data_IF_123087251922
#
_entry.id   IF_123087251922
#
_cell.length_a   1.000
_cell.length_b   1.000
_cell.length_c   1.000
_cell.angle_alpha   90.00
_cell.angle_beta   90.00
_cell.angle_gamma   90.00
#
_symmetry.space_group_name_H-M   'P 1'
#
loop_
_entity.id
_entity.type
_entity.pdbx_description
1 polymer ?
#
# COMPACT_ATOMS: atom_id res chain seq x y z
N UNK A 1 9.08 29.86 -3.36
CA UNK A 1 9.77 29.13 -2.05
C UNK A 1 9.34 27.54 -2.55
N UNK A 2 10.48 26.83 -3.01
CA UNK A 2 10.09 25.28 -3.54
C UNK A 2 9.90 24.68 -2.29
N UNK A 3 9.04 24.02 -2.34
CA UNK A 3 8.04 23.64 -1.15
C UNK A 3 8.42 22.18 -1.58
N UNK A 4 9.59 21.39 -0.56
CA UNK A 4 9.29 20.00 -0.87
C UNK A 4 8.15 19.28 -0.16
N UNK A 5 7.78 18.30 -1.18
CA UNK A 5 6.85 17.75 -0.08
C UNK A 5 7.29 17.24 1.06
N UNK A 6 6.99 17.28 1.90
CA UNK A 6 7.41 17.08 3.20
C UNK A 6 6.20 15.94 3.95
N UNK A 7 7.10 14.33 3.32
CA UNK A 7 6.19 13.20 3.62
C UNK A 7 5.50 13.33 5.09
N UNK A 8 4.54 12.59 5.39
CA UNK A 8 3.93 12.16 6.56
C UNK A 8 4.00 10.46 6.28
N UNK A 9 5.12 9.85 7.21
CA UNK A 9 5.26 8.84 7.35
C UNK A 9 3.83 8.20 8.12
N UNK A 10 2.65 7.47 7.47
CA UNK A 10 1.81 6.55 7.88
C UNK A 10 2.63 4.90 7.18
N UNK A 11 2.51 4.14 8.18
CA UNK A 11 3.11 2.69 7.64
C UNK A 11 2.09 2.06 6.35
N UNK A 12 2.14 1.09 6.26
CA UNK A 12 1.81 0.95 4.47
C UNK A 12 -0.22 0.34 4.97
N UNK A 13 -0.05 -0.14 6.11
CA UNK A 13 -1.30 -0.35 6.93
C UNK A 13 -1.78 0.98 7.27
N UNK A 14 -1.99 2.33 7.19
CA UNK A 14 -2.48 3.50 7.50
C UNK A 14 -2.26 3.53 9.10
N UNK A 15 -1.54 2.67 9.81
CA UNK A 15 -1.30 2.68 11.05
C UNK A 15 -0.41 4.10 11.75
N UNK A 16 -0.32 4.82 12.13
CA UNK A 16 1.00 5.62 12.90
C UNK A 16 2.02 4.85 13.22
N UNK A 17 3.09 5.08 12.50
CA UNK A 17 4.29 4.34 12.68
C UNK A 17 5.12 4.41 13.80
N UNK A 18 4.87 5.96 14.67
CA UNK A 18 5.13 6.21 15.89
C UNK A 18 4.25 5.32 17.04
N UNK A 19 2.47 5.22 16.52
CA UNK A 19 2.16 4.53 17.40
C UNK A 19 3.02 3.39 18.26
N UNK A 20 2.80 3.38 19.73
CA UNK A 20 3.38 2.33 20.37
C UNK A 20 2.21 1.73 20.83
N UNK A 21 2.01 0.30 20.34
CA UNK A 21 0.78 -0.19 21.26
C UNK A 21 1.11 -1.20 22.52
N UNK A 22 1.00 -1.02 23.14
CA UNK A 22 1.16 -1.35 24.47
C UNK A 22 1.05 -3.07 24.35
N UNK A 23 0.19 -3.95 24.02
CA UNK A 23 -0.33 -4.76 23.83
C UNK A 23 0.31 -5.30 22.53
N UNK A 24 1.39 -5.62 21.52
CA UNK A 24 1.56 -6.12 20.48
C UNK A 24 2.05 -7.60 20.73
N UNK A 25 2.08 -8.76 20.30
CA UNK A 25 2.16 -10.03 20.63
C UNK A 25 3.76 -10.22 20.35
N UNK A 26 4.58 -9.43 19.50
CA UNK A 26 5.97 -9.61 18.81
C UNK A 26 6.60 -9.05 20.20
N UNK A 27 6.39 -8.44 21.22
CA UNK A 27 7.00 -8.10 22.41
C UNK A 27 7.16 -9.08 23.19
N UNK A 28 6.52 -10.26 22.85
CA UNK A 28 6.81 -11.24 24.08
C UNK A 28 7.27 -12.87 23.26
N UNK A 29 8.01 -13.48 24.30
CA UNK A 29 8.34 -14.85 24.38
C UNK A 29 6.96 -15.77 23.56
N UNK A 30 7.18 -16.51 23.48
CA UNK A 30 6.08 -18.28 23.07
C UNK A 30 5.46 -18.36 24.60
N UNK A 31 6.29 -18.54 25.78
CA UNK A 31 6.20 -18.99 26.75
C UNK A 31 5.33 -17.81 27.35
N UNK A 32 5.43 -16.42 27.54
CA UNK A 32 4.82 -15.52 28.38
C UNK A 32 3.23 -14.95 27.35
N UNK A 33 3.23 -15.76 25.72
CA UNK A 33 1.40 -15.77 25.38
C UNK A 33 0.98 -17.00 25.91
N UNK A 34 1.27 -17.67 26.94
CA UNK A 34 0.51 -18.93 27.08
C UNK A 34 0.24 -18.74 28.53
N UNK A 35 0.47 -17.36 29.33
CA UNK A 35 -0.01 -16.63 30.33
C UNK A 35 -1.71 -16.67 30.10
N UNK A 36 -2.33 -17.04 31.00
CA UNK A 36 -3.71 -17.29 31.11
C UNK A 36 -4.13 -15.74 31.43
N UNK A 37 -4.94 -14.82 30.54
CA UNK A 37 -5.13 -13.12 30.52
C UNK A 37 -4.18 -12.79 30.02
N UNK A 38 -3.70 -13.25 28.86
CA UNK A 38 -2.12 -12.51 28.01
C UNK A 38 -3.10 -11.62 27.23
N UNK A 39 -4.16 -11.47 27.13
CA UNK A 39 -5.25 -10.09 26.33
C UNK A 39 -6.04 -9.17 27.70
N UNK A 40 -5.48 -9.74 28.51
CA UNK A 40 -6.75 -9.18 29.66
C UNK A 40 -5.67 -7.74 29.94
N UNK A 41 -6.33 -6.84 30.15
CA UNK A 41 -6.61 -5.09 30.57
C UNK A 41 -5.84 -4.97 32.08
N UNK A 42 -6.02 -5.53 32.60
CA UNK A 42 -5.45 -5.32 34.18
C UNK A 42 -4.62 -6.80 34.55
N UNK A 43 -3.93 -7.44 33.61
CA UNK A 43 -3.47 -8.78 33.93
C UNK A 43 -2.58 -9.16 33.16
N UNK A 44 -2.26 -9.24 32.06
CA UNK A 44 -1.78 -9.52 30.59
C UNK A 44 -0.76 -8.80 29.95
N UNK A 45 -0.60 -7.15 30.95
CA UNK A 45 0.20 -6.28 30.40
C UNK A 45 0.75 -5.78 31.54
N UNK A 46 2.22 -5.11 31.42
CA UNK A 46 2.58 -4.74 32.44
C UNK A 46 2.79 -3.31 31.67
N UNK A 47 1.98 -2.41 32.09
CA UNK A 47 1.38 -0.73 31.96
C UNK A 47 2.76 0.15 32.41
N UNK A 48 3.24 -0.47 33.41
CA UNK A 48 5.03 0.23 34.46
C UNK A 48 5.52 -0.08 33.27
N UNK A 49 5.73 -1.32 32.76
CA UNK A 49 7.39 -1.68 31.54
C UNK A 49 6.88 -0.73 30.32
N UNK A 50 5.77 -0.93 29.87
CA UNK A 50 5.35 0.21 28.36
C UNK A 50 5.78 1.45 28.81
N UNK A 51 5.34 2.14 29.74
CA UNK A 51 5.63 3.40 30.15
C UNK A 51 7.00 3.13 30.81
N UNK A 52 7.83 2.87 31.10
CA UNK A 52 9.35 3.15 31.72
C UNK A 52 10.46 2.94 29.67
N UNK A 53 9.95 2.00 29.34
CA UNK A 53 10.35 1.70 28.03
C UNK A 53 9.99 3.29 26.95
N UNK A 54 8.89 3.84 26.81
CA UNK A 54 8.39 4.93 26.38
C UNK A 54 9.30 5.84 26.39
N UNK A 55 9.01 6.10 28.12
CA UNK A 55 10.26 7.25 28.84
C UNK A 55 11.70 7.24 28.53
N UNK A 56 11.82 6.16 28.42
CA UNK A 56 13.26 6.07 28.36
C UNK A 56 13.54 5.85 26.71
N UNK A 57 12.87 5.39 25.65
CA UNK A 57 12.42 5.91 24.61
C UNK A 57 12.83 7.52 24.13
N UNK A 58 11.95 8.54 24.59
CA UNK A 58 11.99 9.39 24.68
C UNK A 58 13.34 10.46 25.17
N UNK A 59 14.04 10.01 26.32
CA UNK A 59 14.98 10.59 27.17
C UNK A 59 15.65 10.48 26.41
N UNK A 60 16.17 9.24 25.63
CA UNK A 60 17.12 8.86 24.27
C UNK A 60 17.06 9.51 23.21
N UNK A 61 15.98 10.25 22.96
CA UNK A 61 15.62 10.97 21.68
C UNK A 61 15.03 12.15 21.92
N UNK A 62 15.50 13.56 22.68
CA UNK A 62 15.22 14.24 23.14
C UNK A 62 15.61 15.49 22.49
N UNK A 63 15.50 15.18 21.17
CA UNK A 63 16.06 16.38 20.53
C UNK A 63 15.77 15.97 18.54
N UNK A 64 15.59 16.57 17.91
CA UNK A 64 15.56 16.02 16.43
C UNK A 64 14.67 15.61 16.03
N UNK A 65 14.76 14.95 14.70
CA UNK A 65 13.28 14.34 14.30
C UNK A 65 12.67 13.48 14.58
N UNK A 66 13.43 12.51 15.68
CA UNK A 66 12.46 11.67 16.59
C UNK A 66 11.89 11.91 17.70
N UNK A 67 12.53 12.52 18.19
CA UNK A 67 11.80 13.49 19.54
C UNK A 67 10.32 14.91 18.87
N UNK A 68 10.27 15.12 17.53
CA UNK A 68 9.13 15.68 16.91
C UNK A 68 8.20 14.27 16.28
N UNK A 69 8.76 13.35 16.02
CA UNK A 69 8.15 12.12 15.57
C UNK A 69 6.60 11.67 17.66
N UNK A 70 7.42 11.72 18.33
CA UNK A 70 7.12 11.38 19.53
C UNK A 70 5.70 12.26 19.97
N UNK A 71 6.27 13.65 19.90
CA UNK A 71 5.46 15.02 19.98
C UNK A 71 4.21 14.64 18.65
N UNK A 72 4.61 14.20 17.62
CA UNK A 72 3.15 14.71 16.88
C UNK A 72 2.39 13.13 16.77
N UNK A 73 2.59 12.17 17.20
CA UNK A 73 1.93 10.34 17.50
C UNK A 73 0.77 11.02 17.32
N UNK A 74 0.31 11.64 18.72
CA UNK A 74 -1.10 11.63 18.80
C UNK A 74 -2.09 12.38 18.23
N UNK A 75 -1.62 13.21 17.57
CA UNK A 75 -2.67 14.51 16.65
C UNK A 75 -2.20 13.76 15.26
N UNK A 76 -1.38 12.56 14.86
CA UNK A 76 -1.25 11.80 13.68
C UNK A 76 -2.34 10.99 13.84
N UNK A 77 -2.59 10.33 14.63
CA UNK A 77 -3.67 9.10 14.95
C UNK A 77 -4.92 9.70 14.89
N UNK A 78 -5.22 10.63 16.13
CA UNK A 78 -6.35 11.61 15.62
C UNK A 78 -7.27 12.07 14.65
N UNK A 79 -5.94 12.87 13.77
CA UNK A 79 -6.16 12.90 12.52
C UNK A 79 -6.29 11.59 11.24
N UNK A 80 -5.77 10.58 11.76
CA UNK A 80 -6.77 9.27 10.99
C UNK A 80 -8.05 9.07 10.97
N UNK A 81 -8.25 8.60 12.60
CA UNK A 81 -9.33 8.27 13.19
C UNK A 81 -10.36 9.32 12.49
N UNK A 82 -10.17 10.47 12.71
CA UNK A 82 -11.38 11.91 12.47
C UNK A 82 -11.40 11.69 11.21
N UNK A 83 -10.64 11.39 9.64
CA UNK A 83 -10.84 11.89 8.28
C UNK A 83 -11.42 10.43 8.27
N UNK A 84 -11.24 8.73 8.88
CA UNK A 84 -11.70 7.42 8.79
C UNK A 84 -13.19 8.13 9.35
N UNK A 85 -13.29 8.47 10.22
CA UNK A 85 -15.17 8.77 10.41
C UNK A 85 -15.68 9.57 9.89
N UNK A 86 -15.07 10.90 8.53
CA UNK A 86 -16.02 11.36 7.95
C UNK A 86 -16.75 10.60 7.16
N UNK A 87 -17.97 11.01 6.86
CA UNK A 87 -18.84 10.54 6.17
C UNK A 87 -18.47 10.04 4.24
N UNK A 88 -18.95 9.30 3.95
CA UNK A 88 -18.69 8.61 2.83
C UNK A 88 -19.97 8.83 2.02
N UNK A 89 -19.40 9.14 0.73
CA UNK A 89 -20.47 9.51 -0.36
C UNK A 89 -21.40 8.02 -0.86
N UNK A 90 -22.98 8.15 -0.99
CA UNK A 90 -23.34 6.94 -1.30
C UNK A 90 -23.24 6.24 -2.46
N UNK A 91 -22.59 5.13 -2.82
CA UNK A 91 -21.99 4.52 -3.35
C UNK A 91 -22.61 3.36 -4.38
N UNK A 92 -23.93 3.05 -3.94
CA UNK A 92 -24.74 1.93 -4.03
C UNK A 92 -24.46 0.76 -3.79
N UNK A 93 -24.98 0.06 -5.11
CA UNK A 93 -23.56 -1.56 -5.17
C UNK A 93 -22.36 -1.27 -5.79
N UNK A 94 -21.37 0.02 -5.79
CA UNK A 94 -20.09 -0.22 -5.52
C UNK A 94 -19.81 0.14 -4.14
N UNK A 95 -20.71 0.20 -2.93
CA UNK A 95 -19.88 0.37 -1.33
C UNK A 95 -19.01 -0.50 -1.39
N UNK A 96 -17.72 0.02 -0.33
CA UNK A 96 -16.86 -1.30 0.41
C UNK A 96 -17.26 -1.70 0.57
N UNK A 97 -16.34 -2.93 0.55
CA UNK A 97 -16.60 -4.48 0.97
C UNK A 97 -16.67 -4.25 3.08
N UNK A 98 -17.78 -4.89 3.27
CA UNK A 98 -18.11 -4.77 5.11
C UNK A 98 -16.91 -5.46 5.66
N UNK A 99 -16.23 -5.38 6.79
CA UNK A 99 -15.38 -6.17 7.58
C UNK A 99 -14.32 -6.45 6.75
N UNK A 100 -13.81 -5.94 5.73
CA UNK A 100 -12.79 -5.74 5.13
C UNK A 100 -11.53 -4.35 5.44
N UNK A 101 -10.26 -4.79 5.81
CA UNK A 101 -9.38 -4.39 6.26
C UNK A 101 -9.01 -3.62 5.36
N UNK A 102 -8.54 -4.02 4.66
CA UNK A 102 -8.15 -3.52 3.45
C UNK A 102 -9.22 -2.18 2.22
N UNK A 103 -10.42 -2.89 2.46
CA UNK A 103 -11.82 -1.75 1.82
C UNK A 103 -11.75 -0.78 2.51
N UNK A 104 -11.27 -0.66 3.96
CA UNK A 104 -11.55 0.34 5.07
C UNK A 104 -10.31 1.61 5.12
N UNK A 105 -9.35 0.43 4.65
CA UNK A 105 -7.42 1.55 4.39
C UNK A 105 -8.23 2.02 3.30
N UNK A 106 -8.11 1.24 2.01
CA UNK A 106 -8.28 2.38 0.71
C UNK A 106 -9.32 3.28 0.89
N UNK A 107 -10.71 3.00 1.61
CA UNK A 107 -11.67 4.01 1.97
C UNK A 107 -11.18 5.21 2.20
N UNK A 108 -10.38 4.75 3.91
CA UNK A 108 -9.80 5.94 4.34
C UNK A 108 -8.69 7.31 3.21
N UNK A 109 -7.65 6.43 2.61
CA UNK A 109 -6.99 6.50 1.86
C UNK A 109 -7.93 7.54 0.90
N UNK A 110 -8.52 7.47 0.08
CA UNK A 110 -9.86 8.29 -1.06
C UNK A 110 -10.00 9.45 0.21
N UNK A 111 -10.53 9.19 1.46
CA UNK A 111 -10.93 10.58 2.25
C UNK A 111 -9.89 11.23 2.57
N UNK A 112 -8.77 10.69 2.57
CA UNK A 112 -7.84 11.42 2.95
C UNK A 112 -7.01 12.76 1.82
N UNK A 113 -7.21 11.68 0.62
CA UNK A 113 -6.69 12.62 -0.82
C UNK A 113 -7.67 13.64 -1.34
N UNK A 114 -9.20 13.52 -0.96
CA UNK A 114 -10.19 13.75 -1.36
C UNK A 114 -10.11 15.47 -0.60
N UNK A 115 -10.13 14.97 1.13
CA UNK A 115 -10.32 15.94 1.87
C UNK A 115 -9.33 16.92 3.01
N UNK A 116 -7.82 16.33 2.16
CA UNK A 116 -6.69 16.61 2.78
C UNK A 116 -5.91 17.33 1.95
N UNK A 117 -5.59 18.56 1.47
CA UNK A 117 -5.49 19.04 0.08
C UNK A 117 -3.69 19.18 0.42
N UNK A 118 -3.13 19.30 1.80
CA UNK A 118 -1.80 18.74 1.73
C UNK A 118 -1.06 18.01 1.51
N UNK A 119 -1.84 16.66 1.56
CA UNK A 119 -1.76 15.10 0.97
C UNK A 119 -1.72 14.72 -0.29
N UNK A 120 -0.33 14.48 -0.81
CA UNK A 120 -0.29 14.34 -2.44
C UNK A 120 -0.16 12.80 -2.62
N UNK A 121 0.53 12.56 -1.87
CA UNK A 121 0.93 10.66 -2.32
C UNK A 121 0.24 9.51 -0.77
N UNK A 122 -0.06 9.12 -1.19
CA UNK A 122 -0.73 8.04 0.32
C UNK A 122 0.06 6.57 -0.55
N UNK A 123 0.63 6.13 0.06
CA UNK A 123 0.86 4.13 0.14
C UNK A 123 0.71 3.54 1.30
N UNK A 124 -0.10 2.07 0.63
CA UNK A 124 -0.85 1.34 1.37
C UNK A 124 -0.45 0.23 0.74
N UNK A 125 -0.64 -1.23 1.80
CA UNK A 125 -0.44 -2.23 1.51
C UNK A 125 -1.72 -2.97 1.84
N UNK A 126 -1.81 -3.87 0.72
CA UNK A 126 -2.66 -5.32 0.74
C UNK A 126 -3.04 -5.75 2.11
N UNK A 127 -2.62 -5.27 3.19
CA UNK A 127 -3.16 -5.94 4.56
C UNK A 127 -4.03 -5.89 4.85
N UNK A 128 -5.08 -7.28 5.45
CA UNK A 128 -6.06 -7.51 5.07
C UNK A 128 -6.83 -8.39 4.16
N UNK A 129 -5.94 -8.37 3.04
CA UNK A 129 -6.81 -9.28 1.79
C UNK A 129 -5.59 -10.39 2.20
N UNK A 130 -4.36 -10.63 2.90
CA UNK A 130 -3.25 -11.14 3.01
C UNK A 130 -1.85 -11.22 2.32
N UNK A 131 -1.15 -12.59 2.58
CA UNK A 131 0.11 -12.15 1.44
C UNK A 131 0.11 -12.54 -0.17
N UNK A 132 1.23 -11.84 -0.92
CA UNK A 132 1.09 -12.30 -2.52
C UNK A 132 2.52 -13.21 -2.42
N UNK A 133 3.07 -13.73 -1.17
CA UNK A 133 4.17 -14.18 -1.40
C UNK A 133 3.99 -15.81 -0.93
N UNK A 134 3.14 -16.23 -1.76
CA UNK A 134 2.72 -17.86 -1.45
C UNK A 134 3.68 -18.45 -1.85
N UNK A 135 4.56 -19.29 -1.02
CA UNK A 135 5.63 -20.30 -1.24
C UNK A 135 4.54 -22.08 -1.33
N UNK A 136 3.61 -22.01 -0.53
CA UNK A 136 2.74 -22.82 -0.28
C UNK A 136 1.21 -22.95 -0.40
N UNK A 137 0.41 -23.91 -0.59
CA UNK A 137 -1.15 -24.13 -0.36
C UNK A 137 -1.50 -22.41 -0.79
N UNK A 138 -1.07 -21.99 -2.32
CA UNK A 138 -1.55 -20.56 -2.75
C UNK A 138 -3.72 -20.43 -3.44
N UNK A 139 -3.88 -21.33 -3.05
CA UNK A 139 -5.30 -21.63 -2.89
C UNK A 139 -6.51 -20.50 -3.10
N UNK A 140 -6.58 -19.29 -2.06
CA UNK A 140 -7.07 -18.52 -2.03
C UNK A 140 -6.27 -17.10 -2.60
N UNK A 141 -5.83 -17.12 -3.47
CA UNK A 141 -5.32 -15.93 -4.60
C UNK A 141 -6.03 -15.73 -5.01
N UNK A 142 -6.91 -16.32 -5.73
CA UNK A 142 -8.11 -15.76 -6.26
C UNK A 142 -9.05 -14.89 -5.49
N UNK A 143 -9.58 -15.31 -5.03
CA UNK A 143 -10.46 -14.60 -3.84
C UNK A 143 -10.01 -13.40 -3.46
N UNK A 144 -8.50 -13.43 -3.07
CA UNK A 144 -7.62 -12.20 -2.38
C UNK A 144 -7.74 -11.19 -3.90
N UNK A 145 -7.64 -11.75 -4.85
CA UNK A 145 -7.29 -10.75 -6.38
C UNK A 145 -8.83 -10.03 -6.20
N UNK A 146 -9.82 -10.89 -6.33
CA UNK A 146 -11.56 -10.27 -6.25
C UNK A 146 -11.78 -9.35 -5.37
N UNK A 147 -11.35 -9.61 -4.36
CA UNK A 147 -11.36 -8.51 -3.18
C UNK A 147 -10.58 -7.27 -3.76
N UNK A 148 -9.59 -7.62 -3.80
CA UNK A 148 -8.56 -6.68 -4.09
C UNK A 148 -9.36 -5.32 -5.49
N UNK A 149 -9.90 -5.86 -6.60
CA UNK A 149 -10.12 -5.46 -7.22
C UNK A 149 -11.84 -4.78 -7.00
N UNK A 150 -12.81 -5.78 -6.48
CA UNK A 150 -13.98 -5.00 -5.66
C UNK A 150 -13.58 -3.97 -5.05
N UNK A 151 -12.83 -3.84 -4.36
CA UNK A 151 -12.07 -2.80 -3.49
C UNK A 151 -12.11 -1.37 -4.42
N UNK A 152 -11.23 -2.27 -5.07
CA UNK A 152 -10.73 -0.65 -6.32
C UNK A 152 -11.98 -0.30 -7.00
N UNK A 153 -13.23 -1.14 -7.52
CA UNK A 153 -14.16 -0.89 -7.80
C UNK A 153 -14.93 0.68 -7.12
N UNK A 154 -15.01 0.03 -6.08
CA UNK A 154 -15.49 1.34 -4.60
C UNK A 154 -14.77 2.10 -4.65
N UNK A 155 -13.66 2.58 -4.66
CA UNK A 155 -12.57 3.52 -4.38
C UNK A 155 -13.07 4.30 -5.49
N UNK A 156 -12.81 3.71 -7.21
CA UNK A 156 -13.35 4.50 -8.17
C UNK A 156 -14.80 5.45 -7.82
N UNK A 157 -15.49 4.62 -7.51
CA UNK A 157 -16.77 4.93 -7.05
C UNK A 157 -17.11 6.09 -6.51
N UNK A 158 -16.36 6.19 -5.33
CA UNK A 158 -15.90 6.91 -4.52
C UNK A 158 -15.31 8.31 -4.77
N UNK A 159 -14.38 8.24 -5.71
CA UNK A 159 -13.49 9.30 -6.16
C UNK A 159 -14.17 10.03 -6.81
N UNK A 160 -15.08 9.40 -7.90
CA UNK A 160 -16.39 9.65 -8.86
C UNK A 160 -17.32 10.94 -8.19
N UNK A 161 -17.87 9.95 -6.84
CA UNK A 161 -18.86 10.82 -6.10
C UNK A 161 -17.93 11.83 -5.70
N UNK A 162 -17.07 12.27 -5.11
CA UNK A 162 -16.32 13.40 -4.80
C UNK A 162 -15.68 14.25 -6.10
N UNK A 163 -16.13 14.30 -7.18
CA UNK A 163 -15.95 14.50 -8.23
C UNK A 163 -13.71 14.92 -8.60
N UNK A 164 -13.37 13.83 -7.85
CA UNK A 164 -12.12 13.83 -7.86
C UNK A 164 -11.68 12.81 -9.25
N UNK A 165 -11.92 12.91 -9.97
CA UNK A 165 -11.77 11.33 -10.79
C UNK A 165 -10.31 12.04 -12.27
N UNK A 166 -10.20 13.46 -12.04
CA UNK A 166 -9.00 14.33 -12.53
C UNK A 166 -7.65 14.01 -11.65
N UNK A 167 -8.28 14.34 -10.85
CA UNK A 167 -7.00 14.60 -10.15
C UNK A 167 -6.42 13.51 -8.98
N UNK A 168 -7.07 12.57 -8.69
CA UNK A 168 -6.82 11.75 -7.61
C UNK A 168 -6.37 10.19 -8.87
N UNK A 169 -5.30 9.29 -8.64
CA UNK A 169 -5.16 8.25 -8.99
C UNK A 169 -4.97 7.17 -8.15
N UNK A 170 -4.91 5.82 -8.32
CA UNK A 170 -4.39 4.20 -8.03
C UNK A 170 -3.53 4.06 -8.76
N UNK A 171 -2.31 3.60 -8.69
CA UNK A 171 -1.73 2.96 -8.96
C UNK A 171 -0.83 1.75 -8.04
N UNK A 172 -1.47 0.75 -8.54
CA UNK A 172 -1.36 -0.65 -7.96
C UNK A 172 -0.37 -1.65 -8.59
N UNK A 173 0.43 -1.99 -7.90
CA UNK A 173 1.69 -2.69 -8.18
C UNK A 173 2.31 -3.64 -7.27
N UNK A 174 3.14 -4.74 -7.80
CA UNK A 174 3.62 -5.78 -6.45
C UNK A 174 5.05 -5.63 -7.02
N UNK A 175 6.31 -5.88 -6.27
CA UNK A 175 7.59 -6.17 -6.06
C UNK A 175 8.41 -7.17 -6.64
N UNK A 176 7.43 -8.43 -7.00
CA UNK A 176 8.29 -9.15 -7.79
C UNK A 176 6.75 -10.00 -8.71
N UNK A 177 7.74 -10.97 -9.95
CA UNK A 177 6.47 -11.43 -10.52
C UNK A 177 6.27 -13.16 -9.71
N UNK A 178 5.50 -13.94 -10.12
CA UNK A 178 4.96 -15.51 -9.78
C UNK A 178 5.40 -16.23 -11.45
N UNK A 179 5.99 -17.63 -11.03
CA UNK A 179 6.03 -18.67 -12.49
C UNK A 179 3.95 -19.01 -12.46
N UNK A 180 4.06 -18.87 -13.35
CA UNK A 180 2.48 -20.02 -13.92
C UNK A 180 1.61 -20.62 -13.08
N UNK A 181 2.52 -21.89 -12.74
CA UNK A 181 1.98 -23.15 -12.27
C UNK A 181 2.56 -23.24 -11.17
N UNK A 182 1.76 -24.06 -10.33
CA UNK A 182 1.83 -24.11 -9.10
C UNK A 182 3.50 -25.13 -9.13
N UNK A 183 3.98 -25.21 -7.88
CA UNK A 183 5.26 -25.62 -7.62
C UNK A 183 4.74 -26.89 -6.92
N UNK A 184 5.62 -27.89 -6.48
CA UNK A 184 5.15 -28.93 -5.43
C UNK A 184 4.62 -29.24 -3.95
N UNK A 185 4.98 -27.68 -3.67
CA UNK A 185 4.21 -27.22 -2.11
C UNK A 185 2.58 -26.77 -2.34
N UNK A 186 1.92 -26.72 -3.88
CA UNK A 186 0.90 -25.83 -4.10
C UNK A 186 1.17 -24.62 -3.81
N UNK A 187 2.54 -24.09 -3.98
CA UNK A 187 2.54 -22.34 -4.24
C UNK A 187 3.21 -22.17 -5.42
N UNK A 188 3.69 -20.84 -5.38
CA UNK A 188 4.54 -20.00 -6.57
C UNK A 188 6.11 -19.59 -6.55
N UNK A 189 7.00 -20.38 -7.22
CA UNK A 189 8.12 -19.65 -7.15
C UNK A 189 7.98 -17.75 -7.41
N UNK A 190 9.06 -17.10 -7.61
CA UNK A 190 9.57 -16.23 -8.05
C UNK A 190 9.68 -16.10 -9.67
N UNK A 191 9.13 -15.18 -10.35
CA UNK A 191 9.12 -14.93 -11.13
C UNK A 191 9.52 -13.28 -11.90
N UNK A 192 9.98 -13.40 -13.06
CA UNK A 192 10.25 -12.05 -13.95
C UNK A 192 9.57 -10.75 -14.31
N UNK A 193 8.21 -10.84 -14.17
CA UNK A 193 7.26 -9.71 -14.77
C UNK A 193 6.07 -9.44 -13.60
N UNK A 194 6.22 -7.96 -13.32
CA UNK A 194 5.06 -7.66 -12.56
C UNK A 194 3.58 -7.22 -12.98
N UNK A 195 2.68 -6.89 -12.76
CA UNK A 195 1.36 -6.47 -12.84
C UNK A 195 1.15 -4.96 -12.61
N UNK A 196 1.41 -4.21 -13.88
CA UNK A 196 0.87 -3.15 -12.96
C UNK A 196 -0.48 -2.44 -13.62
N UNK A 197 -1.34 -2.03 -12.66
CA UNK A 197 -2.20 -0.92 -13.13
C UNK A 197 -2.22 0.24 -12.71
N UNK A 198 -3.00 1.37 -13.41
CA UNK A 198 -3.35 2.37 -13.17
C UNK A 198 -4.85 2.83 -13.07
N UNK A 199 -5.54 3.65 -12.15
CA UNK A 199 -7.09 3.90 -12.29
C UNK A 199 -6.76 5.15 -11.94
N UNK A 200 -8.04 5.89 -12.26
CA UNK A 200 -8.24 7.32 -12.42
C UNK A 200 -6.95 8.71 -13.00
N UNK A 201 -7.21 9.78 -12.32
CA UNK A 201 -6.12 10.77 -13.04
C UNK A 201 -6.14 11.27 -14.06
N UNK A 202 -7.80 11.10 -14.59
CA UNK A 202 -7.66 11.78 -16.05
C UNK A 202 -7.22 13.09 -16.42
N UNK A 203 -6.90 14.23 -15.40
CA UNK A 203 -5.59 15.39 -15.95
C UNK A 203 -4.36 14.80 -16.07
N UNK A 204 -3.82 13.73 -15.99
CA UNK A 204 -2.65 13.41 -15.87
C UNK A 204 -2.36 12.12 -16.98
N UNK A 205 -3.58 10.84 -16.80
CA UNK A 205 -3.31 9.89 -17.64
C UNK A 205 -4.38 10.37 -18.81
N UNK A 206 -3.99 10.19 -19.54
CA UNK A 206 -4.62 10.10 -21.27
C UNK A 206 -5.14 8.49 -21.87
N UNK A 207 -4.15 7.82 -21.81
CA UNK A 207 -4.59 6.55 -22.31
C UNK A 207 -5.35 5.49 -21.36
N UNK A 208 -6.23 5.01 -22.26
CA UNK A 208 -7.52 3.83 -21.67
C UNK A 208 -6.96 2.35 -22.05
N UNK A 209 -6.33 1.40 -21.78
CA UNK A 209 -6.87 0.38 -22.27
C UNK A 209 -5.02 -0.39 -21.51
N UNK A 210 -4.78 -1.10 -22.51
CA UNK A 210 -3.44 -2.17 -22.21
C UNK A 210 -2.37 -0.94 -22.64
N UNK A 211 -1.24 -0.98 -22.00
CA UNK A 211 -0.13 -0.32 -22.24
C UNK A 211 1.03 -1.49 -22.46
N UNK A 212 0.88 -2.22 -22.10
CA UNK A 212 2.32 -3.34 -22.07
C UNK A 212 1.49 -4.63 -22.10
N UNK A 213 1.63 -5.99 -22.91
CA UNK A 213 0.84 -7.46 -22.78
C UNK A 213 2.74 -8.09 -22.72
N UNK A 214 2.60 -8.92 -21.83
CA UNK A 214 3.11 -10.63 -21.58
C UNK A 214 2.56 -11.62 -22.34
N UNK A 215 3.31 -12.32 -22.69
CA UNK A 215 3.46 -13.94 -23.25
C UNK A 215 4.16 -14.90 -22.28
N UNK A 216 3.40 -16.17 -22.20
CA UNK A 216 4.04 -17.06 -21.94
C UNK A 216 5.35 -18.01 -22.10
N UNK A 217 6.29 -17.70 -21.56
CA UNK A 217 8.08 -18.22 -21.98
C UNK A 217 7.88 -19.86 -21.73
N UNK A 218 7.77 -20.37 -22.28
CA UNK A 218 8.20 -22.16 -22.53
C UNK A 218 9.82 -22.12 -22.11
N UNK A 219 10.19 -22.69 -21.27
CA UNK A 219 11.58 -23.13 -20.75
C UNK A 219 12.15 -24.18 -20.55
N UNK A 220 11.18 -25.05 -21.00
CA UNK A 220 11.21 -26.77 -21.40
C UNK A 220 11.28 -27.00 -19.97
N UNK A 221 11.05 -26.49 -18.79
CA UNK A 221 10.55 -27.06 -17.57
C UNK A 221 9.17 -27.18 -17.28
N UNK A 222 8.52 -28.21 -16.73
CA UNK A 222 7.19 -28.19 -16.91
C UNK A 222 6.62 -27.21 -15.66
N UNK A 223 7.62 -27.13 -14.84
CA UNK A 223 7.02 -26.20 -13.27
C UNK A 223 7.90 -24.48 -13.40
N UNK A 224 8.35 -24.29 -14.54
CA UNK A 224 9.55 -22.98 -14.58
C UNK A 224 8.78 -22.20 -15.46
N UNK A 225 7.25 -22.10 -15.67
CA UNK A 225 7.16 -20.95 -16.97
C UNK A 225 6.73 -19.80 -16.24
N UNK A 226 7.15 -19.01 -16.77
CA UNK A 226 7.23 -17.37 -16.53
C UNK A 226 6.55 -16.50 -18.00
N UNK A 227 5.98 -15.25 -17.48
CA UNK A 227 5.74 -14.33 -18.47
C UNK A 227 6.98 -13.68 -18.38
N UNK A 228 7.16 -13.22 -20.55
CA UNK A 228 7.91 -12.32 -20.34
C UNK A 228 7.11 -11.06 -21.59
N UNK A 229 8.03 -9.99 -21.50
CA UNK A 229 7.29 -8.95 -22.57
C UNK A 229 6.82 -9.68 -23.94
N UNK A 230 5.71 -9.32 -24.51
CA UNK A 230 5.37 -9.74 -25.70
C UNK A 230 6.37 -8.80 -26.83
N UNK A 231 6.87 -9.60 -27.69
CA UNK A 231 7.88 -9.10 -28.40
C UNK A 231 7.23 -7.79 -29.60
N UNK A 232 7.54 -6.73 -29.27
CA UNK A 232 7.27 -5.40 -30.12
C UNK A 232 6.05 -4.94 -28.95
N UNK A 233 5.95 -5.36 -28.02
CA UNK A 233 5.38 -4.36 -27.15
C UNK A 233 5.72 -3.45 -26.03
N UNK A 234 5.16 -2.12 -25.73
CA UNK A 234 5.96 -1.39 -24.37
C UNK A 234 6.68 -2.27 -23.50
N UNK A 235 7.43 -1.60 -22.76
CA UNK A 235 7.96 -2.12 -21.57
C UNK A 235 8.69 -0.71 -20.69
N UNK A 236 8.56 -1.22 -19.54
CA UNK A 236 9.46 -0.13 -18.75
C UNK A 236 10.11 -0.80 -17.58
N UNK A 237 11.10 -0.03 -16.97
CA UNK A 237 11.30 -1.05 -15.55
C UNK A 237 10.50 -0.27 -14.34
N UNK A 238 10.63 -0.92 -13.28
CA UNK A 238 9.41 -0.74 -11.90
C UNK A 238 9.77 0.98 -11.53
N UNK A 239 11.51 1.48 -11.67
CA UNK A 239 11.52 2.57 -11.13
C UNK A 239 10.86 3.94 -12.06
N UNK A 240 10.63 3.40 -13.28
CA UNK A 240 9.52 4.23 -14.58
C UNK A 240 8.22 4.63 -13.50
N UNK A 241 7.74 3.57 -12.90
CA UNK A 241 6.59 4.27 -11.68
C UNK A 241 7.29 5.54 -11.17
N UNK A 242 8.06 5.45 -10.33
CA UNK A 242 8.16 6.34 -9.66
C UNK A 242 8.85 7.96 -10.31
N UNK A 243 9.14 7.51 -11.91
CA UNK A 243 9.83 8.77 -12.36
C UNK A 243 8.46 9.32 -13.10
N UNK A 244 7.03 8.19 -13.60
CA UNK A 244 5.84 8.94 -14.02
C UNK A 244 5.36 9.61 -12.75
N UNK A 245 5.40 9.44 -11.28
CA UNK A 245 5.10 10.14 -10.51
C UNK A 245 5.41 11.70 -10.10
N UNK A 246 7.09 11.41 -10.38
CA UNK A 246 7.56 13.05 -10.76
C UNK A 246 7.46 13.62 -11.59
N UNK A 247 6.95 13.59 -12.79
CA UNK A 247 6.74 14.12 -13.74
C UNK A 247 4.97 14.67 -13.62
N UNK A 248 4.07 13.93 -13.13
CA UNK A 248 2.80 14.16 -12.72
C UNK A 248 2.64 15.33 -12.03
N UNK A 249 3.59 15.48 -10.76
CA UNK A 249 3.89 16.25 -10.08
C UNK A 249 4.97 17.73 -10.20
N UNK A 250 5.21 17.81 -11.39
CA UNK A 250 6.08 19.06 -12.01
C UNK A 250 7.78 18.49 -11.17
N UNK A 251 7.97 17.55 -11.05
CA UNK A 251 8.93 17.65 -10.15
C UNK A 251 9.82 16.73 -11.08
N UNK A 252 11.37 17.50 -11.38
CA UNK A 252 12.66 16.93 -12.06
C UNK A 252 12.86 15.51 -11.80
N UNK A 253 12.97 15.02 -12.76
CA UNK A 253 13.30 13.17 -12.26
C UNK A 253 14.75 13.06 -11.50
N UNK A 254 15.08 12.90 -10.20
CA UNK A 254 16.09 12.20 -9.63
C UNK A 254 16.87 11.00 -10.57
N UNK A 255 17.72 10.94 -11.15
CA UNK A 255 18.14 9.74 -11.54
C UNK A 255 18.64 8.68 -10.20
N UNK A 256 19.25 9.25 -9.09
CA UNK A 256 19.81 8.39 -8.29
C UNK A 256 18.60 7.73 -7.35
N UNK A 257 17.12 8.05 -7.38
CA UNK A 257 16.30 7.34 -7.20
C UNK A 257 15.05 6.59 -7.67
N UNK A 258 15.62 6.66 -9.19
CA UNK A 258 14.90 6.32 -10.86
C UNK A 258 16.10 5.27 -11.36
N UNK A 259 17.10 5.46 -10.99
CA UNK A 259 18.39 4.61 -11.54
C UNK A 259 18.34 4.93 -13.11
N UNK A 260 17.84 6.60 -13.16
CA UNK A 260 18.07 7.29 -14.98
C UNK A 260 16.57 6.72 -15.49
N UNK A 261 15.54 6.02 -15.18
CA UNK A 261 14.71 5.68 -16.28
C UNK A 261 13.54 6.75 -16.30
N UNK A 262 13.26 6.56 -17.45
CA UNK A 262 12.25 7.95 -17.81
C UNK A 262 10.41 7.47 -16.98
N UNK A 263 9.92 8.53 -17.52
CA UNK A 263 8.30 8.11 -17.20
C UNK A 263 7.94 6.95 -17.96
N UNK A 264 6.41 6.54 -17.67
CA UNK A 264 5.46 5.64 -18.16
C UNK A 264 5.03 6.64 -19.32
N UNK A 265 5.92 6.88 -20.62
CA UNK A 265 5.18 7.98 -21.38
C UNK A 265 3.47 7.46 -22.52
N UNK A 266 3.79 6.32 -22.22
CA UNK A 266 2.37 5.89 -22.59
C UNK A 266 1.33 5.78 -22.01
N UNK A 267 1.44 6.76 -20.62
CA UNK A 267 -0.07 6.49 -19.92
C UNK A 267 0.01 8.23 -20.40
N UNK A 268 0.92 9.20 -20.61
CA UNK A 268 0.51 10.29 -20.44
C UNK A 268 0.11 10.82 -21.74
N UNK A 269 0.49 10.70 -23.08
CA UNK A 269 0.27 10.84 -24.04
C UNK A 269 -1.65 10.40 -24.23
#
# INVERSE_FOLDING_TARGET
MSGFLKPVGISEDLENPYSRYERDWRYYTREEREITDYNDKENGFSAALYKKMDELAQKNNDSGKMKDAFSRRASLSDFIDDIANTMTPELGEDAYLENDRFSEKLETAIKILSKNPDTKVVTIGTGGLGGWDDHNEARDYVSRTESLFRSLKSAMAHIKAEGKEQNINIMVFGEFGRNVNLNSALGWDHGNLQNFYVLGGKGYFNHKGVVGETVLENTGQLNRLYLKPKPGSYQFEPHSIAATLYKIYGIDNPETLTGGNGPIEQLLS
#
